data_IF_246681140622
#
_entry.id   IF_246681140622
#
_cell.length_a   1.000
_cell.length_b   1.000
_cell.length_c   1.000
_cell.angle_alpha   90.00
_cell.angle_beta   90.00
_cell.angle_gamma   90.00
#
_symmetry.space_group_name_H-M   'P 1'
#
loop_
_entity.id
_entity.type
_entity.pdbx_description
1 polymer ?
#
# COMPACT_ATOMS: atom_id res chain seq x y z
N UNK A 1 10.38 5.36 14.49
CA UNK A 1 11.38 5.00 15.96
C UNK A 1 10.88 3.96 16.80
N UNK A 2 11.27 3.04 17.28
CA UNK A 2 10.73 2.50 18.33
C UNK A 2 11.60 2.44 19.68
N UNK A 3 10.76 2.84 21.04
CA UNK A 3 10.92 2.92 22.14
C UNK A 3 10.54 2.39 23.26
N UNK A 4 11.64 1.27 24.25
CA UNK A 4 10.77 1.13 25.17
C UNK A 4 10.20 1.60 26.01
N UNK A 5 8.52 1.54 26.52
CA UNK A 5 8.47 2.61 27.63
C UNK A 5 8.46 1.70 29.00
N UNK A 6 8.07 0.31 29.31
CA UNK A 6 8.13 -0.22 30.54
C UNK A 6 8.99 -1.38 30.42
N UNK A 7 10.07 -1.44 30.74
CA UNK A 7 11.38 -2.80 30.81
C UNK A 7 11.36 -3.52 29.18
N UNK A 8 10.79 -5.10 29.11
CA UNK A 8 10.44 -5.72 27.91
C UNK A 8 8.82 -6.04 27.64
N UNK A 9 7.88 -5.31 28.36
CA UNK A 9 6.59 -5.33 28.74
C UNK A 9 5.81 -4.56 27.98
N UNK A 10 6.21 -3.42 27.58
CA UNK A 10 5.44 -2.06 26.61
C UNK A 10 6.39 -1.56 26.07
N UNK A 11 6.44 -1.75 24.31
CA UNK A 11 7.05 -0.77 23.54
C UNK A 11 6.06 0.43 22.40
N UNK A 12 6.64 1.23 22.35
CA UNK A 12 5.72 2.13 21.83
C UNK A 12 6.19 2.61 19.92
N UNK A 13 5.88 2.55 19.28
CA UNK A 13 6.61 2.79 17.83
C UNK A 13 6.17 4.00 17.81
N UNK A 14 6.67 5.01 16.38
CA UNK A 14 6.08 6.42 15.76
C UNK A 14 6.99 6.77 15.03
N UNK A 15 6.68 7.27 13.63
CA UNK A 15 6.70 7.30 12.32
C UNK A 15 5.77 8.01 11.25
N UNK A 16 6.86 8.58 10.48
CA UNK A 16 6.29 9.38 9.37
C UNK A 16 6.64 8.05 7.89
N UNK A 17 5.44 7.98 7.20
CA UNK A 17 5.77 7.17 5.62
C UNK A 17 5.02 7.50 4.90
N UNK A 18 5.54 7.66 3.38
CA UNK A 18 4.53 7.57 2.40
C UNK A 18 3.22 6.69 2.37
N UNK A 19 2.25 6.65 1.90
CA UNK A 19 1.53 5.58 1.97
C UNK A 19 0.91 5.51 0.52
N UNK A 20 0.91 6.21 -0.78
CA UNK A 20 0.73 6.51 -1.99
C UNK A 20 1.56 7.28 -2.61
N UNK A 21 1.84 7.51 -4.09
CA UNK A 21 2.48 8.55 -4.51
C UNK A 21 1.95 8.20 -6.31
N UNK A 22 1.71 9.20 -6.57
CA UNK A 22 1.44 9.26 -7.97
C UNK A 22 2.26 10.08 -9.09
N UNK A 23 2.86 9.51 -10.14
CA UNK A 23 3.95 10.50 -10.84
C UNK A 23 3.93 9.71 -12.12
N UNK A 24 3.07 10.73 -13.15
CA UNK A 24 2.77 9.95 -14.51
C UNK A 24 2.48 10.79 -15.67
N UNK A 25 3.29 11.29 -16.59
CA UNK A 25 3.04 12.35 -17.77
C UNK A 25 3.03 11.29 -19.07
N UNK A 26 1.74 11.27 -19.74
CA UNK A 26 1.71 10.18 -20.82
C UNK A 26 1.06 11.35 -22.26
N UNK A 27 1.68 11.22 -23.41
CA UNK A 27 1.14 11.97 -23.93
C UNK A 27 1.26 10.61 -25.71
N UNK A 28 -0.29 10.95 -26.43
CA UNK A 28 -1.10 9.79 -27.28
C UNK A 28 -1.49 11.06 -28.18
N UNK A 29 -0.22 10.53 -29.19
CA UNK A 29 -0.78 10.92 -31.19
C UNK A 29 -1.69 10.16 -31.85
N UNK A 30 -2.85 10.69 -32.21
CA UNK A 30 -3.69 10.04 -33.16
C UNK A 30 -4.67 10.68 -33.74
N UNK A 31 -5.05 10.51 -34.85
CA UNK A 31 -5.89 10.59 -35.83
C UNK A 31 -7.19 9.95 -36.02
N UNK A 32 -8.34 10.88 -36.67
CA UNK A 32 -9.92 10.49 -36.44
C UNK A 32 -9.97 9.73 -37.52
N UNK A 33 -10.79 8.67 -37.47
CA UNK A 33 -10.95 7.85 -38.54
C UNK A 33 -11.50 8.70 -39.77
N UNK A 34 -11.01 8.39 -40.70
CA UNK A 34 -10.69 8.70 -42.07
C UNK A 34 -10.39 10.10 -42.36
N UNK A 35 -8.60 10.38 -41.37
CA UNK A 35 -7.59 11.19 -41.59
C UNK A 35 -8.05 12.54 -41.40
N UNK A 36 -9.07 13.10 -40.84
CA UNK A 36 -9.38 14.73 -40.64
C UNK A 36 -9.42 15.25 -39.90
N UNK A 37 -8.45 14.72 -38.61
CA UNK A 37 -8.36 15.53 -37.45
C UNK A 37 -7.17 14.84 -36.65
N UNK A 38 -5.65 15.33 -36.49
CA UNK A 38 -4.66 14.99 -35.53
C UNK A 38 -5.31 15.66 -34.59
N UNK A 39 -5.60 14.46 -33.23
CA UNK A 39 -5.30 14.81 -31.74
C UNK A 39 -3.94 14.37 -30.99
N UNK A 40 -4.09 15.08 -29.82
CA UNK A 40 -3.16 14.42 -28.60
C UNK A 40 -3.79 14.82 -27.55
N UNK A 41 -3.37 13.48 -27.00
CA UNK A 41 -4.12 13.07 -25.58
C UNK A 41 -2.94 12.77 -24.80
N UNK A 42 -3.10 14.15 -23.64
CA UNK A 42 -1.97 14.28 -22.46
C UNK A 42 -2.82 13.74 -21.42
N UNK A 43 -1.95 12.95 -20.77
CA UNK A 43 -2.19 12.31 -19.17
C UNK A 43 -1.81 12.81 -18.39
N UNK A 44 -1.96 13.61 -17.31
CA UNK A 44 -0.59 13.65 -16.53
C UNK A 44 -1.11 13.04 -14.71
N UNK A 45 -0.32 12.95 -13.65
CA UNK A 45 -0.65 12.73 -12.62
C UNK A 45 0.54 12.96 -11.37
N UNK A 46 -0.04 13.25 -10.93
CA UNK A 46 1.09 13.70 -9.94
C UNK A 46 0.14 14.25 -8.58
N UNK A 47 1.30 13.80 -7.32
CA UNK A 47 0.39 14.18 -5.73
C UNK A 47 1.04 13.10 -5.31
N UNK A 48 1.01 12.69 -3.63
CA UNK A 48 1.16 11.98 -2.48
C UNK A 48 -0.07 12.07 -1.36
N UNK A 49 0.26 10.63 -0.77
CA UNK A 49 -0.81 10.78 0.35
C UNK A 49 0.46 10.06 1.34
N UNK A 50 0.40 10.64 2.35
CA UNK A 50 1.70 10.41 3.63
C UNK A 50 0.58 10.10 4.39
N UNK A 51 1.07 9.99 5.59
CA UNK A 51 0.86 9.13 6.48
C UNK A 51 1.69 8.85 7.94
N UNK A 52 1.39 9.83 8.83
CA UNK A 52 2.23 9.66 10.65
C UNK A 52 1.56 7.90 11.18
N UNK A 53 2.43 8.04 12.01
CA UNK A 53 1.68 6.70 13.01
C UNK A 53 2.17 6.95 14.31
N UNK A 54 1.59 6.55 15.35
CA UNK A 54 1.76 5.90 16.59
C UNK A 54 1.19 4.02 16.94
N UNK A 55 2.14 3.88 17.38
CA UNK A 55 2.19 2.23 17.94
C UNK A 55 1.88 1.97 19.29
N UNK A 56 1.44 0.93 19.49
CA UNK A 56 1.60 0.60 21.30
C UNK A 56 1.92 -1.30 20.82
N UNK A 57 3.06 -1.88 21.78
CA UNK A 57 3.05 -3.21 22.13
C UNK A 57 3.09 -3.61 23.35
N UNK A 58 2.08 -5.01 23.74
CA UNK A 58 2.52 -5.65 24.91
C UNK A 58 2.81 -6.68 24.90
N UNK A 59 3.96 -7.00 25.35
CA UNK A 59 4.08 -8.84 25.66
C UNK A 59 3.34 -9.24 26.74
N UNK A 60 2.44 -10.00 26.61
CA UNK A 60 1.63 -10.58 27.69
C UNK A 60 2.19 -11.76 28.50
N UNK A 61 3.36 -12.32 27.55
CA UNK A 61 4.14 -13.70 28.16
C UNK A 61 5.31 -13.53 27.33
N UNK A 62 6.47 -14.41 27.76
CA UNK A 62 7.23 -14.69 27.01
C UNK A 62 7.38 -15.09 25.67
N UNK A 63 6.54 -15.42 25.23
CA UNK A 63 6.29 -16.10 23.86
C UNK A 63 5.16 -15.73 23.20
N UNK A 64 4.05 -14.72 23.54
CA UNK A 64 3.15 -13.85 23.03
C UNK A 64 2.95 -12.30 23.38
N UNK A 65 2.85 -12.03 21.99
CA UNK A 65 2.58 -10.52 22.26
C UNK A 65 1.10 -9.74 21.11
N UNK A 66 0.71 -8.76 21.69
CA UNK A 66 -0.22 -7.89 21.03
C UNK A 66 -0.07 -6.28 20.13
N UNK A 67 -0.35 -6.46 19.59
CA UNK A 67 0.00 -4.52 19.21
C UNK A 67 -0.86 -4.29 18.17
N UNK A 68 -1.25 -2.81 18.57
CA UNK A 68 -1.92 -2.10 17.50
C UNK A 68 -0.98 -0.55 17.28
N UNK A 69 -1.16 -0.05 16.02
CA UNK A 69 -1.01 1.09 14.97
C UNK A 69 -2.38 1.98 14.76
N UNK A 70 -1.88 3.12 15.25
CA UNK A 70 -3.05 4.51 14.51
C UNK A 70 -2.24 5.04 13.60
N UNK A 71 -3.43 5.21 12.28
CA UNK A 71 -2.57 5.99 11.33
C UNK A 71 -3.36 7.24 11.22
N UNK A 72 -2.68 8.13 10.84
CA UNK A 72 -3.60 9.89 10.50
C UNK A 72 -2.40 9.66 8.46
N UNK A 73 -3.75 9.46 7.90
CA UNK A 73 -3.07 9.96 6.55
C UNK A 73 -3.68 11.26 5.62
N UNK A 74 -2.77 11.85 5.17
CA UNK A 74 -3.44 13.29 4.58
C UNK A 74 -2.81 13.36 3.08
N UNK A 75 -3.15 13.82 2.39
CA UNK A 75 -2.27 13.91 0.88
C UNK A 75 -3.84 14.39 0.07
N UNK A 76 -3.50 14.53 -0.96
CA UNK A 76 -3.63 14.89 -2.36
C UNK A 76 -3.13 14.12 -3.58
N UNK A 77 -4.03 13.63 -4.70
CA UNK A 77 -3.29 13.43 -5.97
C UNK A 77 -4.78 14.01 -7.19
N UNK A 78 -3.78 14.61 -7.76
CA UNK A 78 -4.43 15.18 -8.84
C UNK A 78 -3.95 14.50 -10.54
N UNK A 79 -5.28 14.41 -10.91
CA UNK A 79 -4.92 13.79 -12.32
C UNK A 79 -5.88 15.06 -13.72
N UNK A 80 -4.64 15.00 -14.27
CA UNK A 80 -5.06 15.69 -15.63
C UNK A 80 -5.38 15.01 -16.57
N UNK A 81 -6.26 15.30 -17.76
CA UNK A 81 -6.47 14.75 -19.02
C UNK A 81 -6.99 15.88 -19.98
N UNK A 82 -6.07 16.23 -20.70
CA UNK A 82 -5.53 17.06 -22.49
C UNK A 82 -5.84 17.03 -23.32
N UNK A 83 -7.50 16.90 -23.78
CA UNK A 83 -7.16 17.04 -25.76
C UNK A 83 -6.88 18.02 -26.00
N UNK A 84 -6.06 17.83 -26.77
CA UNK A 84 -6.01 19.40 -27.93
C UNK A 84 -6.00 18.62 -29.45
N UNK A 85 -6.32 19.42 -30.14
CA UNK A 85 -6.41 19.51 -31.37
C UNK A 85 -5.46 20.28 -32.29
N UNK A 86 -4.97 19.71 -33.71
CA UNK A 86 -4.08 20.37 -33.86
C UNK A 86 -4.52 21.60 -35.40
N UNK A 87 -5.61 21.44 -35.54
CA UNK A 87 -6.97 22.07 -35.94
C UNK A 87 -6.80 23.44 -35.44
N UNK A 88 -7.35 24.57 -36.00
CA UNK A 88 -7.33 26.13 -35.18
C UNK A 88 -8.92 26.36 -34.90
N UNK A 89 -9.50 25.66 -35.65
CA UNK A 89 -11.08 25.93 -35.82
C UNK A 89 -11.86 24.46 -34.46
N UNK A 90 -11.08 23.59 -33.65
CA UNK A 90 -11.70 22.59 -32.86
C UNK A 90 -11.00 23.26 -31.68
N UNK A 91 -12.01 23.43 -30.55
CA UNK A 91 -11.32 23.78 -28.95
C UNK A 91 -10.82 22.25 -28.40
N UNK A 92 -9.91 22.71 -28.11
CA UNK A 92 -9.47 21.75 -27.02
C UNK A 92 -9.85 22.33 -25.76
N UNK A 93 -10.12 20.61 -25.04
CA UNK A 93 -11.05 20.41 -23.52
C UNK A 93 -9.72 19.87 -22.54
N UNK A 94 -10.10 19.92 -21.63
CA UNK A 94 -8.91 20.14 -20.04
C UNK A 94 -10.14 19.37 -18.92
N UNK A 95 -9.76 17.90 -18.61
CA UNK A 95 -10.10 18.35 -17.31
C UNK A 95 -9.56 18.08 -16.09
N UNK A 96 -9.78 18.05 -15.39
CA UNK A 96 -8.67 17.89 -13.67
C UNK A 96 -9.18 16.58 -12.74
N UNK A 97 -9.11 16.16 -12.17
CA UNK A 97 -9.55 15.66 -10.99
C UNK A 97 -8.62 16.01 -10.28
N UNK A 98 -8.82 16.27 -8.65
CA UNK A 98 -8.40 16.73 -7.60
C UNK A 98 -9.15 15.51 -6.42
N UNK A 99 -8.48 14.90 -5.91
CA UNK A 99 -8.84 13.45 -4.51
C UNK A 99 -8.27 14.21 -3.41
N UNK A 100 -8.49 14.67 -2.49
CA UNK A 100 -8.28 14.81 -1.07
C UNK A 100 -8.15 13.96 -0.29
N UNK A 101 -7.72 13.26 0.11
CA UNK A 101 -7.68 12.26 1.60
C UNK A 101 -7.45 12.43 2.85
N UNK A 102 -8.02 12.48 3.87
CA UNK A 102 -7.81 12.73 5.47
C UNK A 102 -8.61 11.84 6.15
N UNK A 103 -7.81 10.96 6.68
CA UNK A 103 -8.63 9.85 7.58
C UNK A 103 -7.65 9.35 8.82
N UNK A 104 -8.11 8.57 9.78
CA UNK A 104 -7.49 8.05 10.42
C UNK A 104 -8.18 5.99 10.51
N UNK A 105 -6.84 5.41 10.00
CA UNK A 105 -6.99 4.22 10.27
C UNK A 105 -6.40 3.02 11.63
N UNK A 106 -6.73 1.95 11.50
CA UNK A 106 -6.08 0.79 13.01
C UNK A 106 -5.79 -0.13 11.89
N UNK A 107 -4.17 -0.90 12.91
CA UNK A 107 -4.04 -2.17 12.44
C UNK A 107 -3.46 -2.44 13.77
N UNK A 108 -4.13 -3.60 14.00
CA UNK A 108 -4.20 -4.44 15.07
C UNK A 108 -3.30 -6.07 14.27
N UNK A 109 -2.19 -6.62 15.84
CA UNK A 109 -1.64 -7.24 15.38
C UNK A 109 -1.08 -8.40 16.45
N UNK A 110 -1.22 -9.41 16.13
CA UNK A 110 -0.62 -10.20 17.10
C UNK A 110 0.59 -11.39 17.21
N UNK A 111 1.31 -11.47 17.87
CA UNK A 111 2.58 -12.34 18.01
C UNK A 111 2.63 -13.54 18.63
N UNK A 112 3.07 -14.51 18.17
CA UNK A 112 4.16 -15.63 18.92
C UNK A 112 5.22 -16.22 18.71
N UNK A 113 6.22 -16.02 19.72
CA UNK A 113 7.13 -16.59 19.27
C UNK A 113 7.57 -17.58 20.50
N UNK A 114 8.45 -18.23 20.16
CA UNK A 114 9.30 -19.07 21.08
C UNK A 114 10.80 -20.10 20.27
N UNK A 115 11.28 -19.84 21.47
CA UNK A 115 12.84 -20.18 21.34
C UNK A 115 13.30 -21.37 22.53
N UNK A 116 13.64 -22.38 22.02
CA UNK A 116 14.29 -23.16 22.69
C UNK A 116 15.88 -23.42 22.13
N UNK A 117 16.58 -24.04 23.00
CA UNK A 117 18.16 -24.37 22.30
C UNK A 117 18.60 -23.32 20.46
N UNK A 118 18.96 -24.19 19.38
CA UNK A 118 18.85 -24.01 18.51
C UNK A 118 17.72 -23.07 17.37
N UNK A 119 16.73 -23.59 18.08
CA UNK A 119 15.30 -23.46 17.52
C UNK A 119 14.51 -22.32 17.68
N UNK A 120 13.89 -21.35 16.43
CA UNK A 120 13.25 -20.24 16.98
C UNK A 120 11.82 -20.10 16.23
N UNK A 121 11.19 -20.19 16.38
CA UNK A 121 9.57 -19.86 15.42
C UNK A 121 9.00 -18.53 16.06
N UNK A 122 8.71 -17.88 15.24
CA UNK A 122 7.81 -16.64 14.91
C UNK A 122 6.36 -16.80 13.75
N UNK A 123 5.38 -16.63 14.79
CA UNK A 123 3.77 -16.85 13.99
C UNK A 123 3.27 -15.18 14.33
N UNK A 124 2.53 -14.53 12.72
CA UNK A 124 2.37 -13.87 13.51
C UNK A 124 0.59 -13.12 12.31
N UNK A 125 -0.17 -12.69 13.13
CA UNK A 125 -1.54 -12.31 12.06
C UNK A 125 -1.49 -10.82 12.47
N UNK A 126 -1.70 -9.71 11.40
CA UNK A 126 -2.42 -8.47 11.19
C UNK A 126 -3.98 -8.39 10.81
N UNK A 127 -4.23 -7.55 10.93
CA UNK A 127 -5.87 -7.01 10.54
C UNK A 127 -5.78 -5.51 10.07
N UNK A 128 -6.46 -5.36 9.40
CA UNK A 128 -7.37 -3.84 9.15
C UNK A 128 -8.39 -4.26 9.09
N UNK A 129 -9.63 -3.45 9.50
CA UNK A 129 -10.86 -3.19 8.76
C UNK A 129 -11.10 -2.08 7.70
N UNK A 130 -12.05 -2.25 6.98
CA UNK A 130 -12.57 -1.69 5.98
C UNK A 130 -13.22 -0.59 7.11
N UNK A 131 -12.55 0.77 6.00
CA UNK A 131 -12.47 2.09 6.55
C UNK A 131 -13.24 2.98 5.54
N UNK A 132 -14.23 3.76 6.18
CA UNK A 132 -15.09 5.02 4.97
C UNK A 132 -13.62 6.32 5.15
N UNK A 133 -13.30 6.28 3.82
CA UNK A 133 -12.45 7.97 3.81
C UNK A 133 -13.31 8.84 4.02
N UNK A 134 -12.29 9.70 4.33
CA UNK A 134 -13.06 11.54 4.39
C UNK A 134 -12.56 11.46 2.97
N UNK A 135 -12.83 11.89 1.87
CA UNK A 135 -12.58 12.05 0.45
C UNK A 135 -13.26 13.28 0.16
N UNK A 136 -12.56 14.28 -1.04
CA UNK A 136 -13.39 15.05 -1.25
C UNK A 136 -12.59 15.32 -3.29
N UNK A 137 -13.09 14.60 -3.69
CA UNK A 137 -13.47 14.57 -5.37
C UNK A 137 -13.69 15.88 -6.30
N UNK A 138 -12.78 16.69 -6.55
CA UNK A 138 -13.01 17.88 -7.19
C UNK A 138 -13.08 17.43 -8.90
N UNK A 139 -14.16 17.62 -9.40
CA UNK A 139 -13.83 17.64 -11.16
C UNK A 139 -14.26 18.84 -11.67
N UNK A 140 -13.04 19.28 -12.49
CA UNK A 140 -13.06 20.60 -13.07
C UNK A 140 -13.07 20.50 -14.67
N UNK A 141 -13.97 20.81 -15.97
CA UNK A 141 -13.45 20.98 -16.83
C UNK A 141 -13.76 22.25 -17.85
N UNK A 142 -12.70 22.59 -18.74
CA UNK A 142 -12.52 23.66 -19.44
C UNK A 142 -13.79 24.43 -20.05
N UNK A 143 -14.68 23.61 -20.72
CA UNK A 143 -15.83 23.76 -21.41
C UNK A 143 -17.15 24.21 -20.54
N UNK A 144 -17.09 23.82 -19.66
CA UNK A 144 -18.09 24.40 -18.97
C UNK A 144 -17.47 24.67 -17.20
N UNK A 145 -18.09 26.04 -16.68
CA UNK A 145 -17.73 26.14 -15.35
C UNK A 145 -18.15 25.55 -14.33
N UNK A 146 -18.59 24.04 -14.66
CA UNK A 146 -19.17 23.15 -13.65
C UNK A 146 -18.09 22.51 -12.82
N UNK A 147 -18.30 22.96 -11.60
CA UNK A 147 -17.10 21.99 -10.80
C UNK A 147 -17.85 21.07 -10.11
N UNK A 148 -17.44 20.12 -10.45
CA UNK A 148 -18.60 18.99 -9.37
C UNK A 148 -17.55 18.62 -8.24
N UNK A 149 -18.52 18.36 -7.16
CA UNK A 149 -17.68 17.97 -5.86
C UNK A 149 -18.44 17.04 -5.20
N UNK A 150 -17.45 15.96 -5.27
CA UNK A 150 -18.34 14.09 -4.50
C UNK A 150 -17.67 14.32 -3.35
N UNK A 151 -17.99 14.09 -2.45
CA UNK A 151 -17.90 14.04 -0.91
C UNK A 151 -18.12 12.91 -0.66
N UNK A 152 -17.32 11.90 -0.35
CA UNK A 152 -17.20 10.46 0.33
C UNK A 152 -17.12 9.64 -1.07
N UNK A 153 -17.76 8.46 -0.82
CA UNK A 153 -17.29 7.22 -1.76
C UNK A 153 -16.37 6.47 -2.17
N UNK A 154 -15.36 6.89 -1.25
CA UNK A 154 -13.94 5.83 -1.19
C UNK A 154 -13.88 5.18 0.32
N UNK A 155 -13.28 4.00 0.18
CA UNK A 155 -13.33 2.85 1.43
C UNK A 155 -11.84 2.73 1.31
N UNK A 156 -10.96 2.36 2.21
CA UNK A 156 -9.94 1.54 2.92
C UNK A 156 -10.54 0.18 2.41
N UNK A 157 -10.32 -1.10 1.70
CA UNK A 157 -10.45 -2.39 1.87
C UNK A 157 -9.93 -3.01 3.40
N UNK A 158 -10.95 -4.13 3.51
CA UNK A 158 -10.17 -5.06 4.27
C UNK A 158 -8.89 -5.50 4.27
N UNK A 159 -8.40 -5.74 5.44
CA UNK A 159 -7.07 -6.36 5.05
C UNK A 159 -6.42 -7.44 6.52
N UNK A 160 -6.32 -8.76 5.87
CA UNK A 160 -5.74 -9.71 6.60
C UNK A 160 -4.57 -10.30 6.35
N UNK A 161 -3.77 -10.91 7.36
CA UNK A 161 -2.66 -11.25 6.92
C UNK A 161 -2.32 -11.97 8.07
N UNK A 162 -1.39 -13.33 7.56
CA UNK A 162 -0.72 -14.03 8.48
C UNK A 162 0.62 -14.69 8.07
N UNK A 163 2.00 -14.83 8.84
CA UNK A 163 2.96 -15.14 8.52
C UNK A 163 3.86 -15.65 9.63
N UNK A 164 4.85 -16.45 9.35
CA UNK A 164 5.59 -17.42 9.99
C UNK A 164 7.24 -17.11 9.55
N UNK A 165 7.87 -17.26 10.66
CA UNK A 165 9.04 -17.57 10.41
C UNK A 165 9.89 -18.82 11.48
N UNK A 166 10.83 -19.39 10.69
CA UNK A 166 11.87 -20.55 11.29
C UNK A 166 13.32 -19.97 11.43
N UNK A 167 13.83 -19.85 12.48
CA UNK A 167 15.46 -19.69 12.13
C UNK A 167 15.62 -21.12 12.98
N UNK A 168 17.05 -21.38 12.32
CA UNK A 168 17.68 -23.17 13.12
C UNK A 168 19.21 -22.18 13.10
N UNK A 169 19.75 -22.20 14.75
CA UNK A 169 20.83 -22.16 15.09
C UNK A 169 21.47 -20.24 14.47
N UNK A 170 20.50 -19.47 14.66
CA UNK A 170 21.09 -18.34 13.44
C UNK A 170 21.88 -18.62 12.28
N UNK A 171 21.84 -19.67 11.71
CA UNK A 171 22.38 -20.03 10.33
C UNK A 171 21.30 -20.24 9.19
N UNK A 172 20.11 -20.69 9.69
CA UNK A 172 18.86 -20.58 8.70
C UNK A 172 17.91 -20.08 9.04
N UNK A 173 17.04 -19.05 8.18
CA UNK A 173 15.84 -18.50 8.33
C UNK A 173 14.79 -18.92 7.24
N UNK A 174 13.97 -19.28 7.58
CA UNK A 174 12.67 -19.74 6.63
C UNK A 174 12.04 -18.57 6.62
N UNK A 175 10.92 -17.97 5.79
CA UNK A 175 9.87 -17.15 6.07
C UNK A 175 9.13 -17.10 5.43
N UNK A 176 7.93 -17.19 5.88
CA UNK A 176 6.45 -17.16 4.69
C UNK A 176 5.18 -16.10 5.59
N UNK A 177 4.67 -15.65 4.36
CA UNK A 177 3.93 -14.14 4.56
C UNK A 177 2.37 -14.56 3.61
N UNK A 178 1.77 -14.76 4.12
CA UNK A 178 0.13 -14.29 3.37
C UNK A 178 -0.69 -13.04 3.51
N UNK A 179 -0.78 -12.44 2.94
CA UNK A 179 -2.00 -11.66 2.82
C UNK A 179 -2.85 -11.46 1.89
N UNK A 180 -4.23 -11.03 2.58
CA UNK A 180 -5.72 -11.07 1.17
C UNK A 180 -6.06 -9.56 1.96
N UNK A 181 -6.32 -8.56 0.51
CA UNK A 181 -6.67 -7.45 0.77
C UNK A 181 -8.19 -7.31 -0.39
N UNK A 182 -9.51 -7.00 0.58
CA UNK A 182 -10.77 -7.25 -0.18
C UNK A 182 -11.19 -6.36 -1.11
N UNK A 183 -10.32 -5.89 -1.84
CA UNK A 183 -10.97 -4.55 -3.41
C UNK A 183 -12.05 -4.59 -3.67
N UNK A 184 -12.58 -5.62 -4.04
CA UNK A 184 -13.76 -5.98 -5.01
C UNK A 184 -14.98 -5.32 -4.08
N UNK A 185 -14.91 -5.74 -2.41
CA UNK A 185 -15.76 -5.23 -1.88
C UNK A 185 -15.83 -3.81 -1.01
N UNK A 186 -14.81 -2.87 -1.49
CA UNK A 186 -14.44 -1.95 -1.34
C UNK A 186 -15.47 -0.76 -1.68
N UNK A 187 -15.41 0.47 -1.46
CA UNK A 187 -16.20 1.40 -2.33
C UNK A 187 -14.96 2.30 -3.09
N UNK A 188 -14.93 2.52 -4.28
CA UNK A 188 -14.38 3.85 -5.03
C UNK A 188 -15.13 4.55 -6.34
N UNK A 189 -15.04 5.99 -5.57
CA UNK A 189 -16.34 6.91 -6.23
C UNK A 189 -17.63 6.81 -6.32
N UNK A 190 -18.06 5.93 -5.13
CA UNK A 190 -19.48 5.67 -4.52
C UNK A 190 -19.96 4.06 -5.07
N UNK A 191 -19.14 3.31 -6.12
CA UNK A 191 -19.31 2.05 -6.39
C UNK A 191 -18.43 0.97 -5.83
N UNK A 192 -18.99 -0.52 -5.82
CA UNK A 192 -18.05 -1.40 -5.40
C UNK A 192 -16.93 -1.56 -6.19
N UNK A 193 -15.57 -2.18 -5.64
CA UNK A 193 -14.52 -2.21 -6.33
C UNK A 193 -15.12 -3.09 -7.56
N UNK A 194 -15.65 -4.60 -7.70
CA UNK A 194 -15.72 -5.07 -8.30
C UNK A 194 -16.82 -4.58 -9.75
N UNK A 195 -17.60 -3.63 -9.63
CA UNK A 195 -17.99 -2.65 -10.42
C UNK A 195 -17.04 -2.15 -11.09
N UNK A 196 -15.99 -1.72 -10.43
CA UNK A 196 -15.07 -0.31 -11.01
C UNK A 196 -13.78 -1.98 -11.75
N UNK A 197 -14.36 -3.38 -11.99
CA UNK A 197 -13.56 -4.09 -12.54
C UNK A 197 -11.91 -4.47 -11.65
N UNK A 198 -12.45 -4.41 -10.00
CA UNK A 198 -11.48 -4.33 -9.17
C UNK A 198 -11.69 -6.44 -8.38
N UNK A 199 -10.43 -6.90 -8.26
CA UNK A 199 -10.69 -7.91 -7.53
C UNK A 199 -10.22 -8.41 -6.13
N UNK A 200 -10.40 -9.10 -5.43
CA UNK A 200 -9.47 -9.22 -4.67
C UNK A 200 -8.21 -9.70 -5.02
N UNK A 201 -6.96 -9.46 -3.95
CA UNK A 201 -5.62 -9.29 -3.89
C UNK A 201 -5.11 -10.71 -2.59
N UNK A 202 -4.43 -11.44 -3.30
CA UNK A 202 -3.89 -12.36 -2.34
C UNK A 202 -2.25 -12.35 -3.06
N UNK A 203 -1.31 -12.10 -1.58
CA UNK A 203 0.01 -12.26 -2.22
C UNK A 203 0.63 -13.32 -1.07
N UNK A 204 1.72 -13.97 -1.47
CA UNK A 204 2.03 -14.88 -0.88
C UNK A 204 3.61 -14.79 -0.94
N UNK A 205 4.42 -14.84 -0.17
CA UNK A 205 5.92 -14.16 0.22
C UNK A 205 6.94 -15.35 0.71
N UNK A 206 7.61 -15.81 0.05
CA UNK A 206 8.54 -16.97 0.61
C UNK A 206 10.26 -16.22 0.60
N UNK A 207 10.83 -16.43 1.94
CA UNK A 207 11.87 -15.68 2.15
C UNK A 207 12.63 -16.77 2.42
N UNK A 208 14.46 -16.90 2.14
CA UNK A 208 15.44 -18.08 2.97
C UNK A 208 16.82 -16.85 2.99
N UNK A 209 17.19 -16.93 4.25
CA UNK A 209 18.35 -16.36 4.90
C UNK A 209 19.37 -17.71 5.09
N UNK A 210 20.66 -17.64 4.62
CA UNK A 210 21.53 -18.67 4.79
C UNK A 210 22.84 -18.09 5.42
N UNK A 211 23.30 -18.14 6.70
CA UNK A 211 24.75 -18.10 6.93
C UNK A 211 25.49 -18.51 7.15
N UNK A 212 26.93 -19.59 7.14
CA UNK A 212 27.19 -20.99 7.22
C UNK A 212 27.95 -20.63 8.87
N UNK A 213 28.70 -19.64 9.05
CA UNK A 213 28.76 -19.16 10.26
C UNK A 213 29.20 -17.26 10.38
N UNK A 214 28.13 -17.44 11.55
CA UNK A 214 27.93 -15.67 12.22
C UNK A 214 29.39 -15.39 12.25
N UNK A 215 30.16 -16.03 13.27
CA UNK A 215 31.43 -15.70 14.05
C UNK A 215 32.44 -16.25 13.29
N UNK A 216 32.70 -16.63 11.89
CA UNK A 216 33.57 -17.14 11.09
C UNK A 216 35.09 -16.51 10.50
N UNK A 217 35.86 -17.00 11.15
CA UNK A 217 37.25 -15.78 10.64
C UNK A 217 37.49 -15.91 9.05
N UNK A 218 37.06 -16.52 8.20
CA UNK A 218 36.72 -16.39 6.85
C UNK A 218 35.72 -15.39 6.03
N UNK A 219 35.85 -14.34 5.23
CA UNK A 219 34.74 -13.55 4.51
C UNK A 219 33.57 -14.64 4.41
N UNK A 220 34.09 -15.92 3.47
CA UNK A 220 33.05 -16.68 2.73
C UNK A 220 32.27 -17.58 3.46
N UNK A 221 32.99 -17.51 5.17
CA UNK A 221 31.94 -18.34 6.30
C UNK A 221 31.32 -17.04 6.31
N UNK A 222 31.32 -15.58 6.90
CA UNK A 222 30.51 -14.83 6.96
C UNK A 222 29.35 -14.39 6.18
N UNK A 223 29.52 -14.72 5.18
CA UNK A 223 29.04 -14.08 3.84
C UNK A 223 27.33 -14.93 3.88
N UNK A 224 26.58 -13.89 3.82
CA UNK A 224 24.85 -14.34 3.96
C UNK A 224 23.84 -14.45 2.79
N UNK A 225 23.40 -15.34 2.32
CA UNK A 225 22.85 -15.02 1.29
C UNK A 225 21.27 -15.12 1.49
N UNK A 226 20.46 -14.75 0.86
CA UNK A 226 18.87 -14.32 0.85
C UNK A 226 18.77 -14.61 -0.46
N UNK A 227 17.61 -14.89 -0.69
CA UNK A 227 16.54 -15.75 -1.85
C UNK A 227 15.16 -15.17 -0.90
N UNK A 228 14.32 -14.80 -2.33
CA UNK A 228 12.95 -14.84 -1.96
C UNK A 228 12.05 -14.12 -3.32
N UNK A 229 10.66 -14.77 -3.34
CA UNK A 229 9.82 -14.68 -3.88
C UNK A 229 8.58 -14.07 -3.52
N UNK A 230 8.11 -13.54 -4.17
CA UNK A 230 6.47 -12.74 -4.01
C UNK A 230 5.84 -12.94 -5.29
N UNK A 231 4.66 -13.83 -5.48
CA UNK A 231 3.44 -13.62 -5.88
C UNK A 231 2.36 -13.66 -5.29
N UNK A 232 1.72 -12.41 -6.47
CA UNK A 232 0.42 -11.94 -6.11
C UNK A 232 -0.25 -11.97 -7.11
N UNK A 233 -1.92 -11.86 -6.92
CA UNK A 233 -2.68 -11.72 -7.89
C UNK A 233 -2.82 -10.46 -8.47
N UNK A 234 -3.11 -10.35 -9.29
CA UNK A 234 -3.50 -8.98 -10.47
C UNK A 234 -4.92 -8.31 -9.38
N UNK A 235 -5.29 -7.49 -8.90
CA UNK A 235 -6.64 -7.06 -8.77
C UNK A 235 -7.60 -5.62 -9.56
N UNK A 236 -6.90 -5.81 -11.05
CA UNK A 236 -7.50 -5.36 -12.05
C UNK A 236 -7.90 -6.02 -13.22
N UNK A 237 -9.39 -5.84 -13.57
CA UNK A 237 -9.50 -7.23 -14.21
C UNK A 237 -9.32 -6.90 -15.58
#
# INVERSE_FOLDING_TARGET
>A
MQFPLYKQWIAMSIGLQPYSSVGYDISISDSTAGGGYHYTVNYGGEGNISQVYGGLSFNICNWFALGANVYYMWGELSHMRMLSFTESNVNSTIQYENLSVSNVRFRAGAQFFHRWEKHAFSLGAVFEPKLKLHSELQLFETQGDTVYVISGGWQLPMMWGVGGSYNWANRLTLAFDYERIYMASAMYGGEPGSASGLRDRNRYSFGVEYRHNPVGRNYAERMLWRAGINIQDEYVA
#
